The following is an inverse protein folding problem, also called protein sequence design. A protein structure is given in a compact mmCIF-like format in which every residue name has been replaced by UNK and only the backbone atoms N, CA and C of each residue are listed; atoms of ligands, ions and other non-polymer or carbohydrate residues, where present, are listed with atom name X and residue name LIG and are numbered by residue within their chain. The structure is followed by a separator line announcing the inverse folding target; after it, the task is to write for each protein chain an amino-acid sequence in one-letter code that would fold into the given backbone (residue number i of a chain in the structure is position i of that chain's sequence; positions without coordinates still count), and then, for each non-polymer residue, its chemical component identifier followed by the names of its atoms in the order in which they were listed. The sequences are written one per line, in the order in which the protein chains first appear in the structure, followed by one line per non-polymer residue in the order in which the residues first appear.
data_IF_991165230991
#
_entry.id   IF_991165230991
#
_cell.length_a   1.000
_cell.length_b   1.000
_cell.length_c   1.000
_cell.angle_alpha   90.00
_cell.angle_beta   90.00
_cell.angle_gamma   90.00
#
_symmetry.space_group_name_H-M   'P 1'
#
loop_
_entity.id
_entity.type
_entity.pdbx_description
1 polymer ?
#
# COMPACT_ATOMS: atom_id res chain seq x y z
N UNK A 1 2.51 7.18 -38.75
CA UNK A 1 1.61 7.91 -37.41
C UNK A 1 2.55 8.26 -36.47
N UNK A 2 2.60 9.64 -35.82
CA UNK A 2 3.10 10.33 -35.75
C UNK A 2 3.90 10.46 -34.32
N UNK A 3 5.13 9.86 -33.97
CA UNK A 3 5.93 9.76 -32.58
C UNK A 3 5.19 10.55 -31.94
N UNK A 4 5.44 11.66 -31.49
CA UNK A 4 4.65 12.14 -30.61
C UNK A 4 3.44 12.25 -30.00
N UNK A 5 2.66 11.82 -30.82
CA UNK A 5 0.74 11.77 -30.46
C UNK A 5 1.24 9.94 -29.61
N UNK A 6 1.93 9.41 -30.27
CA UNK A 6 1.97 8.53 -29.19
C UNK A 6 2.61 8.27 -28.07
N UNK A 7 3.26 9.13 -27.68
CA UNK A 7 4.10 9.52 -26.47
C UNK A 7 3.41 9.75 -25.29
N UNK A 8 2.68 10.99 -25.97
CA UNK A 8 1.16 11.32 -25.29
C UNK A 8 0.07 10.43 -24.84
N UNK A 9 0.12 9.51 -25.20
CA UNK A 9 -1.40 8.97 -25.22
C UNK A 9 -0.51 7.65 -24.44
N UNK A 10 0.47 7.72 -24.41
CA UNK A 10 0.97 6.68 -23.38
C UNK A 10 1.26 7.39 -22.08
N UNK A 11 1.26 8.40 -22.44
CA UNK A 11 1.87 9.37 -20.52
C UNK A 11 0.23 9.63 -20.08
N UNK A 12 -0.45 9.88 -20.98
CA UNK A 12 -1.86 9.85 -20.55
C UNK A 12 -2.53 8.39 -19.88
N UNK A 13 -2.34 7.07 -20.60
CA UNK A 13 -2.99 6.26 -19.87
C UNK A 13 -1.96 5.96 -18.56
N UNK A 14 -0.51 6.52 -18.60
CA UNK A 14 -0.01 5.92 -17.48
C UNK A 14 -0.40 6.52 -16.18
N UNK A 15 -0.66 8.34 -16.50
CA UNK A 15 -1.05 8.80 -15.64
C UNK A 15 -2.63 8.06 -15.27
N UNK A 16 -3.77 7.55 -15.81
CA UNK A 16 -4.87 7.30 -15.86
C UNK A 16 -4.65 6.03 -14.87
N UNK A 17 -4.28 5.25 -15.15
CA UNK A 17 -3.97 3.75 -14.32
C UNK A 17 -3.57 3.87 -12.85
N UNK A 18 -2.70 4.77 -12.47
CA UNK A 18 -2.10 5.42 -11.83
C UNK A 18 -3.38 6.21 -10.91
N UNK A 19 -3.92 7.01 -11.30
CA UNK A 19 -4.98 7.72 -10.86
C UNK A 19 -6.31 6.47 -9.99
N UNK A 20 -6.60 5.58 -11.38
CA UNK A 20 -7.32 4.16 -10.56
C UNK A 20 -7.01 3.96 -9.22
N UNK A 21 -5.68 3.23 -9.74
CA UNK A 21 -4.83 2.67 -8.42
C UNK A 21 -4.99 3.72 -7.60
N UNK A 22 -4.89 5.15 -7.02
CA UNK A 22 -5.07 5.86 -6.38
C UNK A 22 -6.72 5.81 -5.47
N UNK A 23 -7.43 6.06 -6.37
CA UNK A 23 -8.92 6.38 -6.04
C UNK A 23 -9.45 4.88 -5.72
N UNK A 24 -9.32 3.96 -6.06
CA UNK A 24 -9.74 2.47 -5.44
C UNK A 24 -10.05 2.28 -4.17
N UNK A 25 -11.40 2.06 -3.91
CA UNK A 25 -11.40 1.26 -2.20
C UNK A 25 -11.05 -0.70 -2.30
N UNK A 26 -10.96 -0.77 -3.85
CA UNK A 26 -10.74 -2.44 -3.54
C UNK A 26 -9.38 -2.35 -3.47
N UNK A 27 -8.61 -3.64 -3.17
CA UNK A 27 -7.66 -4.46 -2.74
C UNK A 27 -6.72 -3.52 -4.02
N UNK A 28 -5.57 -2.91 -3.48
CA UNK A 28 -4.66 -2.35 -4.33
C UNK A 28 -3.61 -3.73 -4.83
N UNK A 29 -3.39 -4.72 -4.11
CA UNK A 29 -2.67 -5.42 -4.49
C UNK A 29 -3.08 -6.66 -5.71
N UNK A 30 -4.41 -6.91 -5.67
CA UNK A 30 -4.46 -6.96 -6.68
C UNK A 30 -4.69 -6.61 -8.28
N UNK A 31 -5.02 -5.48 -7.91
CA UNK A 31 -4.49 -4.73 -9.06
C UNK A 31 -3.21 -4.24 -9.75
N UNK A 32 -2.43 -4.55 -9.05
CA UNK A 32 -0.99 -4.40 -9.18
C UNK A 32 -0.38 -6.04 -9.53
N UNK A 33 -0.27 -7.22 -8.86
CA UNK A 33 -0.66 -8.46 -9.49
C UNK A 33 -1.59 -8.48 -10.75
N UNK A 34 -2.28 -7.75 -11.15
CA UNK A 34 -2.89 -7.78 -12.81
C UNK A 34 -2.01 -6.77 -13.55
N UNK A 35 -1.64 -6.04 -13.15
CA UNK A 35 -0.66 -4.67 -13.69
C UNK A 35 0.92 -5.48 -14.13
N UNK A 36 1.34 -5.94 -12.97
CA UNK A 36 2.80 -6.31 -13.45
C UNK A 36 2.90 -8.57 -14.03
N UNK A 37 1.58 -8.90 -14.09
CA UNK A 37 1.38 -9.98 -14.22
C UNK A 37 2.36 -11.22 -13.39
N UNK A 38 2.50 -10.71 -11.78
CA UNK A 38 3.05 -11.09 -11.15
C UNK A 38 2.33 -10.93 -9.57
N UNK A 39 2.62 -12.56 -8.99
CA UNK A 39 2.36 -12.61 -7.48
C UNK A 39 3.26 -11.15 -6.45
N UNK A 40 2.42 -10.84 -5.34
CA UNK A 40 2.91 -9.53 -4.63
C UNK A 40 3.44 -10.48 -3.40
N UNK A 41 4.68 -10.36 -2.73
CA UNK A 41 5.09 -10.46 -1.67
C UNK A 41 5.15 -9.27 -0.68
N UNK A 42 5.06 -9.59 0.61
CA UNK A 42 4.82 -8.87 1.79
C UNK A 42 6.05 -8.88 2.05
N UNK A 43 7.25 -7.78 2.68
CA UNK A 43 8.33 -7.94 3.80
C UNK A 43 7.96 -7.06 4.82
N UNK A 44 7.82 -8.10 5.61
CA UNK A 44 8.02 -6.71 7.21
C UNK A 44 8.77 -5.91 7.65
N UNK A 45 9.54 -4.99 7.62
CA UNK A 45 10.62 -3.90 8.01
C UNK A 45 10.66 -4.06 9.40
N UNK A 46 9.50 -3.48 10.31
CA UNK A 46 9.04 -3.35 11.37
C UNK A 46 7.71 -3.29 11.82
N UNK A 47 7.43 -4.09 13.16
CA UNK A 47 6.46 -4.19 13.73
C UNK A 47 6.81 -3.99 15.09
N UNK A 48 6.13 -2.93 15.63
CA UNK A 48 6.18 -2.12 17.00
C UNK A 48 4.37 -2.59 17.63
N UNK A 49 4.04 -3.00 18.75
CA UNK A 49 3.29 -3.17 19.66
C UNK A 49 3.24 -2.28 20.62
N UNK A 50 2.44 -1.33 20.30
CA UNK A 50 2.09 -0.29 21.67
C UNK A 50 1.12 -0.89 22.38
N UNK A 51 1.36 -0.83 23.90
CA UNK A 51 0.60 -0.97 24.96
C UNK A 51 0.05 0.32 25.90
N UNK A 52 -1.14 0.97 25.19
CA UNK A 52 -1.50 2.38 25.68
C UNK A 52 -1.58 2.00 27.65
N UNK A 53 -0.50 2.60 28.21
CA UNK A 53 -0.82 2.10 29.66
C UNK A 53 -1.82 2.84 30.39
N UNK A 54 -2.75 3.57 29.52
CA UNK A 54 -3.92 4.36 30.13
C UNK A 54 -5.07 4.31 29.68
N UNK A 55 -5.18 2.80 28.40
CA UNK A 55 -6.64 2.78 27.39
C UNK A 55 -7.01 1.80 26.96
N UNK A 56 -5.87 0.51 27.74
CA UNK A 56 -6.26 -0.85 27.76
C UNK A 56 -6.30 -1.59 26.71
N UNK A 57 -6.56 -1.20 25.09
CA UNK A 57 -6.72 -1.89 24.27
C UNK A 57 -5.24 -1.94 23.06
N UNK A 58 -4.16 -3.24 22.86
CA UNK A 58 -2.86 -3.25 21.96
C UNK A 58 -3.19 -2.52 20.85
N UNK A 59 -2.70 -2.14 20.40
CA UNK A 59 -1.90 -1.71 18.83
C UNK A 59 -0.75 -1.87 18.44
N UNK A 60 -0.85 -1.63 17.26
CA UNK A 60 0.83 -2.12 16.73
C UNK A 60 0.92 -1.27 15.48
N UNK A 61 2.16 -1.03 15.13
CA UNK A 61 2.37 0.15 13.79
C UNK A 61 3.56 -1.14 13.41
N UNK A 62 3.29 -1.02 11.52
CA UNK A 62 3.94 -1.82 10.60
C UNK A 62 4.06 -1.05 9.76
N UNK A 63 5.29 -1.44 9.50
CA UNK A 63 6.42 -1.00 8.32
C UNK A 63 6.45 -2.38 7.38
N UNK A 64 6.27 -1.94 6.57
CA UNK A 64 6.49 -2.95 5.17
C UNK A 64 6.56 -2.44 3.63
N UNK A 65 7.48 -3.35 3.31
CA UNK A 65 7.73 -3.57 1.28
C UNK A 65 6.59 -4.54 0.58
N UNK A 66 6.07 -4.17 -0.31
CA UNK A 66 4.91 -5.24 -0.99
C UNK A 66 6.57 -5.24 -2.39
N UNK A 67 6.73 -6.30 -2.72
CA UNK A 67 8.14 -6.39 -3.48
C UNK A 67 6.93 -7.67 -4.70
N UNK A 68 7.25 -7.62 -5.97
CA UNK A 68 7.14 -8.73 -7.12
C UNK A 68 8.13 -10.22 -6.73
N UNK A 69 7.01 -11.28 -6.86
CA UNK A 69 7.45 -11.95 -6.10
C UNK A 69 8.86 -12.73 -7.23
N UNK A 70 8.93 -12.43 -8.70
CA UNK A 70 9.64 -13.41 -9.47
C UNK A 70 10.56 -12.33 -9.78
N UNK A 71 10.30 -11.08 -9.59
CA UNK A 71 10.91 -9.98 -10.48
C UNK A 71 11.85 -9.23 -9.06
N UNK A 72 11.44 -9.47 -8.18
CA UNK A 72 11.78 -8.48 -6.91
C UNK A 72 11.96 -7.20 -7.04
N UNK A 73 11.06 -6.56 -7.51
CA UNK A 73 10.76 -4.98 -8.37
C UNK A 73 9.57 -4.36 -6.57
N UNK A 74 10.45 -3.15 -6.46
CA UNK A 74 9.86 -2.91 -5.14
C UNK A 74 8.56 -1.65 -5.84
N UNK A 75 7.53 -2.54 -5.74
CA UNK A 75 5.98 -1.88 -6.07
C UNK A 75 5.88 -0.88 -5.18
N UNK A 76 5.29 -0.69 -3.53
CA UNK A 76 4.95 -0.08 -2.49
C UNK A 76 5.71 -0.40 -1.59
N UNK A 77 5.93 1.26 -0.58
CA UNK A 77 6.43 1.48 0.80
C UNK A 77 5.50 1.65 1.61
N UNK A 78 4.65 0.98 2.21
CA UNK A 78 3.49 1.03 3.72
C UNK A 78 3.88 0.56 4.90
N UNK A 79 3.16 1.90 5.11
CA UNK A 79 2.56 2.03 6.57
C UNK A 79 1.39 1.81 7.40
N UNK A 80 1.23 1.21 8.57
CA UNK A 80 -0.12 1.02 8.52
C UNK A 80 -0.23 0.95 10.28
N UNK A 81 -1.04 1.59 10.80
CA UNK A 81 -1.69 1.34 12.30
C UNK A 81 -2.73 0.16 12.20
N UNK A 82 -2.86 -0.79 12.98
CA UNK A 82 -3.72 -1.54 13.30
C UNK A 82 -4.65 -1.44 15.39
N UNK A 83 -5.66 -0.98 15.18
CA UNK A 83 -6.36 -1.19 16.42
C UNK A 83 -7.06 -2.33 16.97
N UNK A 84 -6.22 -3.01 18.10
CA UNK A 84 -6.98 -4.59 18.16
C UNK A 84 -8.76 -4.02 18.51
N UNK A 85 -8.85 -3.30 19.06
CA UNK A 85 -10.48 -2.75 19.64
C UNK A 85 -11.15 -2.65 18.20
N UNK A 86 -10.80 -2.74 17.37
CA UNK A 86 -12.03 -2.26 16.09
C UNK A 86 -11.00 -3.52 14.71
N UNK A 87 -10.66 -4.47 15.03
CA UNK A 87 -10.27 -5.77 13.91
C UNK A 87 -10.54 -6.79 14.79
N UNK A 88 -11.04 -7.98 14.25
CA UNK A 88 -11.77 -9.22 14.75
C UNK A 88 -9.88 -9.55 15.54
N UNK A 89 -10.61 -10.13 16.80
CA UNK A 89 -9.59 -10.34 17.53
C UNK A 89 -8.19 -11.85 16.77
N UNK A 90 -9.22 -12.84 15.80
CA UNK A 90 -8.42 -13.88 15.06
C UNK A 90 -7.84 -13.31 13.93
N UNK A 91 -8.06 -11.72 13.34
CA UNK A 91 -7.31 -11.28 12.51
C UNK A 91 -5.90 -10.42 12.96
N UNK A 92 -6.62 -9.66 14.54
CA UNK A 92 -5.24 -8.98 14.65
C UNK A 92 -4.32 -10.01 15.21
N UNK A 93 -4.53 -11.26 15.92
CA UNK A 93 -3.15 -12.31 16.55
C UNK A 93 -3.15 -12.81 14.79
N UNK A 94 -3.49 -13.11 14.01
CA UNK A 94 -2.76 -13.29 12.67
C UNK A 94 -2.20 -12.37 12.20
N UNK A 95 -2.04 -11.23 12.21
CA UNK A 95 -1.28 -10.26 11.46
C UNK A 95 -0.21 -9.94 12.03
N UNK A 96 0.04 -10.17 13.91
CA UNK A 96 0.44 -10.52 14.50
C UNK A 96 1.66 -11.02 14.41
N UNK A 97 0.91 -12.29 14.03
CA UNK A 97 1.90 -13.11 14.40
C UNK A 97 2.58 -13.38 13.25
N UNK A 98 2.71 -13.20 12.06
CA UNK A 98 2.66 -13.41 10.71
C UNK A 98 3.53 -11.69 10.00
N UNK A 99 4.29 -12.50 8.90
CA UNK A 99 4.86 -11.85 7.70
C UNK A 99 3.93 -11.73 6.33
N UNK A 100 2.85 -11.93 6.85
CA UNK A 100 1.78 -12.09 5.93
C UNK A 100 0.87 -10.62 5.36
N UNK A 101 1.10 -10.71 4.64
CA UNK A 101 -0.21 -9.35 4.11
C UNK A 101 -1.35 -8.84 4.54
N UNK A 102 -2.02 -7.64 5.29
CA UNK A 102 -2.85 -7.86 6.14
C UNK A 102 -3.97 -7.72 5.07
N UNK A 103 -4.38 -7.30 3.44
CA UNK A 103 -4.99 -7.52 2.50
C UNK A 103 -5.30 -9.35 2.57
N UNK A 104 -4.58 -9.49 2.27
CA UNK A 104 -3.99 -11.58 2.25
C UNK A 104 -5.24 -12.01 3.20
N UNK A 105 -4.58 -11.76 4.54
CA UNK A 105 -5.33 -12.57 6.12
C UNK A 105 -6.71 -12.27 5.95
N UNK A 106 -7.10 -10.70 5.58
CA UNK A 106 -8.05 -10.34 5.55
C UNK A 106 -9.22 -11.42 4.37
N UNK A 107 -8.89 -11.74 3.16
CA UNK A 107 -8.96 -12.50 2.13
C UNK A 107 -9.39 -13.62 2.46
N UNK A 108 -7.84 -14.33 3.20
CA UNK A 108 -8.27 -15.83 3.41
C UNK A 108 -9.34 -16.27 4.61
N UNK A 109 -9.66 -15.43 5.43
CA UNK A 109 -10.64 -14.93 6.53
C UNK A 109 -11.76 -15.02 6.25
N UNK A 110 -12.23 -14.50 4.80
CA UNK A 110 -13.68 -14.41 4.30
C UNK A 110 -14.21 -12.95 5.08
N UNK A 111 -13.50 -12.24 5.29
CA UNK A 111 -13.75 -10.88 6.18
C UNK A 111 -14.42 -9.71 5.64
N UNK A 112 -15.53 -9.57 5.66
CA UNK A 112 -16.32 -8.51 5.55
C UNK A 112 -15.64 -7.27 5.61
N UNK A 113 -15.12 -6.41 4.41
CA UNK A 113 -14.54 -5.02 4.89
C UNK A 113 -15.07 -3.89 4.03
N UNK A 114 -14.95 -2.48 5.00
CA UNK A 114 -15.41 -1.38 3.52
C UNK A 114 -13.96 -0.65 3.95
N UNK A 115 -13.70 0.39 2.91
CA UNK A 115 -12.46 1.22 2.62
C UNK A 115 -12.66 2.66 2.69
N UNK A 116 -12.27 2.99 3.21
CA UNK A 116 -12.57 4.49 2.90
C UNK A 116 -11.15 5.03 2.32
N UNK A 117 -10.86 5.52 1.15
CA UNK A 117 -9.95 6.65 0.66
C UNK A 117 -9.84 7.90 1.24
N UNK A 118 -8.74 8.72 2.08
CA UNK A 118 -8.82 9.69 3.36
C UNK A 118 -8.00 10.65 2.24
N UNK A 119 -7.14 10.57 2.29
CA UNK A 119 -6.26 11.25 1.22
C UNK A 119 -5.17 10.35 -0.31
N UNK A 120 -5.16 11.60 -1.34
CA UNK A 120 -3.70 10.71 -2.20
C UNK A 120 -3.69 11.64 -3.07
N UNK A 121 -2.05 11.44 -3.29
CA UNK A 121 -2.04 12.80 -4.24
C UNK A 121 -0.50 12.21 -4.72
N UNK A 122 0.40 13.24 -5.45
CA UNK A 122 1.54 13.00 -4.96
C UNK A 122 2.58 13.63 -4.48
N UNK A 123 3.70 13.12 -3.90
CA UNK A 123 4.62 14.05 -2.92
C UNK A 123 5.99 13.95 -3.13
N UNK A 124 7.10 14.71 -3.14
CA UNK A 124 8.24 14.38 -3.30
C UNK A 124 9.34 13.85 -2.03
N UNK A 125 10.27 13.24 -2.28
CA UNK A 125 10.89 12.38 -1.15
C UNK A 125 10.98 12.65 0.18
N UNK A 126 11.64 14.03 -0.10
CA UNK A 126 11.68 14.81 1.12
C UNK A 126 10.35 15.92 1.97
N UNK A 127 9.24 15.22 1.42
CA UNK A 127 7.82 15.33 2.16
C UNK A 127 7.53 14.08 2.27
N UNK A 128 7.50 12.88 2.36
CA UNK A 128 7.23 11.74 2.96
C UNK A 128 7.51 11.55 4.06
N UNK A 129 6.59 10.95 4.97
CA UNK A 129 6.10 11.06 6.12
C UNK A 129 5.22 9.92 6.10
N UNK A 130 5.79 9.07 7.20
CA UNK A 130 4.63 8.31 7.98
C UNK A 130 3.26 8.27 8.40
N UNK A 131 2.51 7.81 9.28
CA UNK A 131 1.13 7.81 10.01
C UNK A 131 1.26 9.02 11.07
N UNK A 132 2.27 9.38 11.10
CA UNK A 132 2.32 10.13 12.82
C UNK A 132 2.96 11.63 12.05
N UNK A 133 2.89 11.74 10.77
CA UNK A 133 3.61 12.83 9.99
C UNK A 133 5.27 13.11 10.65
N UNK A 134 6.17 12.16 11.09
CA UNK A 134 7.36 11.77 11.03
C UNK A 134 8.12 11.54 9.56
N UNK A 135 8.86 12.20 9.09
CA UNK A 135 10.36 11.80 8.17
C UNK A 135 10.76 10.63 8.01
N UNK A 136 10.58 9.88 6.66
CA UNK A 136 10.76 8.99 6.27
C UNK A 136 11.63 8.57 4.83
N UNK A 137 12.31 7.73 5.01
CA UNK A 137 13.67 7.55 3.89
C UNK A 137 12.58 6.14 3.07
N UNK A 138 11.91 6.32 1.94
CA UNK A 138 11.53 5.50 0.93
C UNK A 138 12.71 4.65 0.55
N UNK A 139 12.53 3.54 0.60
CA UNK A 139 13.34 2.66 -0.11
C UNK A 139 13.44 2.20 -1.33
N UNK A 140 12.87 3.38 -2.33
CA UNK A 140 12.86 2.52 -3.58
C UNK A 140 13.93 3.11 -4.31
N UNK A 141 14.55 2.16 -5.36
CA UNK A 141 15.68 2.53 -6.23
C UNK A 141 15.73 3.73 -7.36
N UNK A 142 16.70 4.56 -7.25
CA UNK A 142 16.55 5.74 -8.29
C UNK A 142 14.90 6.38 -8.23
N UNK A 143 14.74 7.39 -7.23
CA UNK A 143 13.80 8.22 -7.23
C UNK A 143 14.12 9.41 -8.38
N UNK A 144 13.23 9.28 -9.06
CA UNK A 144 12.86 10.50 -9.93
C UNK A 144 11.35 10.97 -9.89
N UNK A 145 11.37 12.31 -9.25
CA UNK A 145 10.13 13.12 -9.36
C UNK A 145 9.15 12.76 -8.15
N UNK A 146 8.33 12.73 -8.40
CA UNK A 146 7.06 12.81 -7.19
C UNK A 146 6.60 11.38 -6.85
N UNK A 147 6.39 10.69 -6.06
CA UNK A 147 5.97 9.60 -5.46
C UNK A 147 4.43 9.56 -4.87
N UNK A 148 3.95 8.70 -5.85
CA UNK A 148 1.90 8.77 -5.76
C UNK A 148 2.27 8.12 -4.09
N UNK A 149 1.27 8.49 -3.65
CA UNK A 149 0.77 8.20 -2.69
C UNK A 149 -0.53 7.90 -2.22
N UNK A 150 -1.28 6.44 -1.43
CA UNK A 150 -2.99 6.80 -1.09
C UNK A 150 -2.72 6.56 0.39
N UNK A 151 -3.28 7.34 1.08
CA UNK A 151 -4.26 7.04 2.78
C UNK A 151 -5.47 6.81 2.89
N UNK A 152 -5.58 5.49 3.53
CA UNK A 152 -7.19 5.06 3.71
C UNK A 152 -7.21 4.04 5.21
N UNK A 153 -8.52 3.91 5.39
CA UNK A 153 -8.73 3.17 6.58
C UNK A 153 -9.63 2.03 6.50
N UNK A 154 -9.37 0.75 6.59
CA UNK A 154 -10.47 -0.48 6.43
C UNK A 154 -11.02 -0.94 7.82
N UNK A 155 -12.35 -0.75 7.43
CA UNK A 155 -13.24 -0.94 8.21
C UNK A 155 -13.73 -2.42 8.82
N UNK A 156 -14.01 -2.64 9.96
CA UNK A 156 -14.60 -3.98 9.96
C UNK A 156 -16.06 -3.65 10.75
N UNK A 157 -16.58 -2.38 11.07
CA UNK A 157 -17.76 -2.09 11.76
C UNK A 157 -17.80 -0.92 11.73
N UNK A 158 -18.22 0.27 12.45
CA UNK A 158 -18.64 1.63 12.59
C UNK A 158 -17.10 2.15 12.53
N UNK A 159 -16.39 1.87 13.27
CA UNK A 159 -15.01 2.84 13.31
C UNK A 159 -13.86 1.93 13.10
N UNK A 160 -13.17 2.78 12.56
CA UNK A 160 -11.73 1.95 11.58
C UNK A 160 -10.79 1.15 12.23
N UNK A 161 -10.74 0.02 11.85
CA UNK A 161 -9.77 -1.10 12.44
C UNK A 161 -8.36 -0.94 12.21
N UNK A 162 -7.80 -0.54 10.64
CA UNK A 162 -6.48 -0.08 9.92
C UNK A 162 -6.90 1.01 9.45
N UNK A 163 -5.94 1.74 9.56
CA UNK A 163 -4.92 2.77 8.78
C UNK A 163 -4.19 2.72 7.99
N UNK A 164 -3.82 2.75 7.22
CA UNK A 164 -3.29 1.91 5.49
C UNK A 164 -2.17 3.94 5.14
N UNK A 165 -1.41 3.77 5.15
CA UNK A 165 -0.46 4.83 4.13
C UNK A 165 0.11 4.02 3.15
N UNK A 166 0.39 3.98 1.82
CA UNK A 166 1.16 3.54 1.15
C UNK A 166 1.40 4.57 -0.18
N UNK A 167 2.96 4.01 -0.08
CA UNK A 167 3.65 5.01 -0.93
C UNK A 167 3.74 4.04 -2.56
N UNK A 168 3.83 4.66 -3.96
CA UNK A 168 4.03 3.41 -4.66
C UNK A 168 5.40 4.08 -5.60
N UNK A 169 6.13 3.01 -5.85
CA UNK A 169 7.27 3.30 -6.80
C UNK A 169 6.72 3.77 -8.57
N UNK A 170 7.30 5.26 -8.59
CA UNK A 170 6.82 6.30 -9.95
C UNK A 170 6.54 5.06 -10.93
N UNK A 171 7.89 4.56 -10.86
CA UNK A 171 7.94 3.64 -12.26
C UNK A 171 6.99 1.94 -12.12
N UNK A 172 6.24 1.85 -11.30
CA UNK A 172 5.26 0.39 -11.52
C UNK A 172 4.57 0.29 -12.37
N UNK A 173 4.23 1.56 -13.05
CA UNK A 173 3.08 1.31 -14.76
C UNK A 173 4.32 1.21 -16.00
N UNK A 174 5.19 1.49 -15.84
CA UNK A 174 6.16 1.67 -16.63
C UNK A 174 6.85 0.39 -16.48
N UNK A 175 7.53 -0.35 -15.62
CA UNK A 175 7.58 -1.71 -15.27
C UNK A 175 6.68 -2.24 -15.81
N UNK A 176 5.43 -2.92 -15.41
CA UNK A 176 4.43 -3.27 -16.31
C UNK A 176 4.09 -3.62 -17.82
N UNK A 177 4.35 -2.31 -18.25
CA UNK A 177 4.61 -2.27 -19.54
C UNK A 177 5.59 -3.02 -19.95
N UNK A 178 7.28 -2.78 -19.89
CA UNK A 178 8.30 -3.56 -20.37
C UNK A 178 8.03 -5.31 -20.42
N UNK A 179 7.88 -5.93 -18.80
CA UNK A 179 7.75 -7.14 -18.73
C UNK A 179 6.55 -8.11 -19.43
N UNK A 180 6.32 -7.40 -20.31
CA UNK A 180 4.56 -7.88 -21.39
C UNK A 180 5.15 -8.23 -22.53
N UNK A 181 6.50 -7.28 -22.83
CA UNK A 181 7.52 -7.79 -24.30
C UNK A 181 7.90 -8.78 -23.76
#
# INVERSE_FOLDING_TARGET
MDSRIAVKALEFLRESILKILLVTDGRTTDMLEALLNEKMIVHVIRQEQMNEESSGDPFYIRESLLVSEKSGFLVSHNFSLVLSKHVPPSLFEEISNRQEGIGKSIGTMGLRTFRKVLDFGAKNEEEAVDLFQKPIELRFPELRGQVPYKKYSIYFGPEPGIQMLEYFNPNVIGYGAKNRQ
#
